data_IF_794861700119
#
_entry.id   IF_794861700119
#
_cell.length_a   1.000
_cell.length_b   1.000
_cell.length_c   1.000
_cell.angle_alpha   90.00
_cell.angle_beta   90.00
_cell.angle_gamma   90.00
#
_symmetry.space_group_name_H-M   'P 1'
#
loop_
_entity.id
_entity.type
_entity.pdbx_description
1 polymer ?
#
# COMPACT_ATOMS: atom_id res chain seq x y z
N UNK A 1 3.47 -8.48 -2.90
CA UNK A 1 1.99 -9.10 -3.38
C UNK A 1 0.86 -8.07 -4.47
N UNK A 2 0.17 -8.63 -4.82
CA UNK A 2 -0.80 -7.72 -5.77
C UNK A 2 -2.43 -7.46 -5.59
N UNK A 3 -2.53 -6.42 -5.58
CA UNK A 3 -3.87 -6.52 -4.95
C UNK A 3 -4.98 -7.05 -6.13
N UNK A 4 -6.06 -7.30 -5.72
CA UNK A 4 -7.19 -7.44 -6.60
C UNK A 4 -7.05 -6.95 -7.59
N UNK A 5 -7.61 -7.72 -9.12
CA UNK A 5 -7.43 -6.84 -10.69
C UNK A 5 -8.94 -6.08 -10.66
N UNK A 6 -9.44 -5.68 -9.65
CA UNK A 6 -10.29 -4.73 -9.55
C UNK A 6 -10.31 -3.55 -8.47
N UNK A 7 -9.43 -3.33 -7.58
CA UNK A 7 -9.31 -2.66 -6.71
C UNK A 7 -8.34 -1.43 -7.75
N UNK A 8 -8.79 -0.37 -7.28
CA UNK A 8 -8.67 1.22 -7.08
C UNK A 8 -8.08 1.67 -6.57
N UNK A 9 -8.23 1.81 -5.24
CA UNK A 9 -7.24 1.87 -4.32
C UNK A 9 -6.79 0.62 -3.25
N UNK A 10 -5.72 1.13 -2.46
CA UNK A 10 -5.49 0.32 -1.35
C UNK A 10 -5.46 1.13 -0.26
N UNK A 11 -5.78 0.61 0.81
CA UNK A 11 -5.82 1.41 2.22
C UNK A 11 -5.35 0.53 3.31
N UNK A 12 -4.20 1.52 3.54
CA UNK A 12 -3.29 1.27 4.29
C UNK A 12 -3.61 1.83 6.04
N UNK A 13 -4.11 1.08 7.06
CA UNK A 13 -3.40 1.46 8.05
C UNK A 13 -2.51 1.41 8.97
N UNK A 14 -2.10 2.67 9.71
CA UNK A 14 -0.89 2.93 10.30
C UNK A 14 -1.00 2.87 11.67
N UNK A 15 -1.91 2.78 12.30
CA UNK A 15 -2.36 2.87 13.43
C UNK A 15 -1.45 2.37 14.70
N UNK A 16 -0.57 1.41 14.58
CA UNK A 16 0.37 0.59 15.44
C UNK A 16 1.69 1.09 15.32
N UNK A 17 1.91 2.09 14.36
CA UNK A 17 3.40 2.40 13.99
C UNK A 17 4.45 2.00 13.54
N UNK A 18 4.14 0.60 13.13
CA UNK A 18 4.99 -0.56 13.29
C UNK A 18 5.43 -0.66 11.40
N UNK A 19 5.46 -0.08 10.74
CA UNK A 19 5.77 -0.80 9.46
C UNK A 19 5.93 0.61 8.56
N UNK A 20 5.95 -0.13 6.97
CA UNK A 20 6.28 0.75 6.00
C UNK A 20 5.24 -0.55 4.40
N UNK A 21 4.81 0.43 3.99
CA UNK A 21 4.27 -0.01 2.49
C UNK A 21 5.60 1.02 1.34
N UNK A 22 5.73 -0.07 0.58
CA UNK A 22 6.41 -0.42 -0.57
C UNK A 22 5.51 -0.75 -1.49
N UNK A 23 5.73 0.55 -2.74
CA UNK A 23 5.32 0.50 -4.02
C UNK A 23 5.96 0.45 -5.07
N UNK A 24 5.95 -0.73 -5.70
CA UNK A 24 7.08 -0.66 -6.87
C UNK A 24 6.27 -1.32 -8.45
N UNK A 25 6.40 -0.58 -9.66
CA UNK A 25 5.68 -1.16 -10.57
C UNK A 25 6.65 -2.81 -11.14
N UNK A 26 6.08 -3.57 -12.48
CA UNK A 26 6.56 -4.74 -12.95
C UNK A 26 7.74 -5.49 -12.88
N UNK A 27 8.50 -4.24 -13.33
CA UNK A 27 10.01 -4.28 -13.31
C UNK A 27 11.07 -4.33 -11.75
N UNK A 28 10.43 -3.78 -11.34
CA UNK A 28 10.65 -3.81 -9.77
C UNK A 28 11.14 -2.12 -9.01
N UNK A 29 10.77 -1.37 -9.81
CA UNK A 29 10.89 0.37 -10.14
C UNK A 29 10.33 0.77 -9.34
N UNK A 30 11.20 2.18 -8.17
CA UNK A 30 10.07 2.55 -7.41
C UNK A 30 9.18 3.25 -7.42
N UNK A 31 8.40 3.32 -6.87
CA UNK A 31 7.10 4.01 -7.14
C UNK A 31 6.72 5.28 -5.81
N UNK A 32 6.21 4.34 -4.78
CA UNK A 32 6.18 5.13 -3.79
C UNK A 32 6.33 4.85 -2.77
N UNK A 33 5.97 4.88 -1.38
CA UNK A 33 6.31 4.53 0.11
C UNK A 33 4.93 5.18 0.46
N UNK A 34 4.80 4.31 1.65
CA UNK A 34 3.38 4.80 2.98
C UNK A 34 4.35 4.03 3.97
N UNK A 35 4.71 4.70 5.00
CA UNK A 35 5.51 5.21 6.01
C UNK A 35 4.73 5.12 7.09
N UNK A 36 5.19 4.80 8.26
CA UNK A 36 4.10 5.47 9.82
C UNK A 36 4.04 7.01 10.34
N UNK A 37 5.57 7.31 9.58
CA UNK A 37 6.01 8.62 9.66
C UNK A 37 5.05 9.71 8.86
N UNK A 38 4.27 9.01 7.77
CA UNK A 38 3.51 10.23 7.08
C UNK A 38 1.96 10.55 7.42
N UNK A 39 1.14 9.65 8.09
CA UNK A 39 -0.17 9.67 8.19
C UNK A 39 -0.42 9.07 9.35
N UNK A 40 -1.06 10.09 9.93
CA UNK A 40 -1.42 9.87 11.74
C UNK A 40 -2.61 8.62 11.64
N UNK A 41 -3.69 7.83 11.07
CA UNK A 41 -4.12 6.72 11.19
C UNK A 41 -4.31 5.96 9.64
N UNK A 42 -5.10 6.81 8.96
CA UNK A 42 -5.39 5.80 7.65
C UNK A 42 -4.86 6.48 6.13
N UNK A 43 -4.32 5.61 4.62
CA UNK A 43 -3.62 6.14 4.15
C UNK A 43 -4.50 5.24 2.98
N UNK A 44 -4.86 6.09 1.93
CA UNK A 44 -5.62 5.56 0.78
C UNK A 44 -4.58 5.96 -0.71
N UNK A 45 -4.23 5.39 -0.85
CA UNK A 45 -3.36 5.33 -2.50
C UNK A 45 -4.06 4.49 -3.31
N UNK A 46 -4.38 5.76 -4.41
CA UNK A 46 -5.40 5.01 -5.68
C UNK A 46 -3.52 4.09 -6.46
N UNK A 47 -4.64 3.24 -6.85
CA UNK A 47 -3.58 1.67 -7.34
C UNK A 47 -4.09 1.26 -9.04
N UNK A 48 -2.95 1.21 -9.40
CA UNK A 48 -2.91 0.53 -11.30
C UNK A 48 -2.78 -0.33 -10.62
N UNK A 49 -2.86 -1.63 -11.84
CA UNK A 49 -2.89 -2.71 -11.83
C UNK A 49 -1.38 -3.33 -12.87
N UNK A 50 -0.76 -2.45 -12.44
CA UNK A 50 0.78 -2.70 -13.23
C UNK A 50 1.82 -2.86 -11.55
N UNK A 51 1.05 -2.56 -10.34
CA UNK A 51 1.75 -2.20 -9.18
C UNK A 51 1.70 -3.18 -8.64
N UNK A 52 3.07 -3.40 -7.41
CA UNK A 52 3.16 -4.16 -6.28
C UNK A 52 3.51 -3.65 -5.49
N UNK A 53 2.91 -4.21 -3.83
CA UNK A 53 3.06 -3.82 -2.44
C UNK A 53 3.96 -4.68 -1.66
N UNK A 54 4.99 -4.41 -1.08
CA UNK A 54 5.57 -4.90 -0.33
C UNK A 54 5.31 -4.57 0.69
N UNK A 55 4.38 -4.95 2.40
CA UNK A 55 4.59 -4.84 3.69
C UNK A 55 6.00 -4.56 4.38
N UNK A 56 6.14 -4.16 4.95
CA UNK A 56 7.46 -4.66 6.16
C UNK A 56 6.96 -4.29 7.39
N UNK A 57 7.02 -4.79 8.44
CA UNK A 57 6.12 -4.67 9.90
C UNK A 57 5.09 -5.66 10.20
N UNK A 58 3.87 -5.16 11.44
CA UNK A 58 2.73 -5.04 11.24
C UNK A 58 1.96 -3.75 10.78
N UNK A 59 1.45 -4.25 9.33
CA UNK A 59 0.58 -2.74 8.82
C UNK A 59 -0.89 -4.00 8.19
N UNK A 60 -2.08 -3.56 8.66
CA UNK A 60 -3.42 -3.94 7.70
C UNK A 60 -3.43 -3.00 6.19
N UNK A 61 -3.45 -4.08 5.62
CA UNK A 61 -3.88 -3.52 4.66
C UNK A 61 -5.13 -3.78 3.55
N UNK A 62 -6.53 -3.02 3.64
CA UNK A 62 -7.61 -3.22 2.74
C UNK A 62 -7.59 -2.66 1.27
N UNK A 63 -8.38 -3.13 0.75
CA UNK A 63 -8.73 -2.79 -0.71
C UNK A 63 -10.49 -2.08 -0.87
N UNK A 64 -10.14 -1.24 -1.93
CA UNK A 64 -11.39 -0.67 -2.63
C UNK A 64 -11.21 -1.19 -4.04
N UNK A 65 -12.55 -2.35 -4.17
CA UNK A 65 -12.56 -2.52 -5.40
C UNK A 65 -14.29 -2.55 -5.87
N UNK A 66 -14.23 -2.61 -7.36
CA UNK A 66 -15.53 -2.55 -8.29
C UNK A 66 -15.93 -3.57 -8.91
#
# INVERSE_FOLDING_TARGET
MKPPPKAIAVIVDVIESQGAIHITDDDGSYIDMVGTEFAGHLVLVPWDKSWFLRASGSIEVGYVIV
#
